data_IF_811586060045
#
_entry.id   IF_811586060045
#
_cell.length_a   1.000
_cell.length_b   1.000
_cell.length_c   1.000
_cell.angle_alpha   90.00
_cell.angle_beta   90.00
_cell.angle_gamma   90.00
#
_symmetry.space_group_name_H-M   'P 1'
#
loop_
_entity.id
_entity.type
_entity.pdbx_description
1 polymer ?
#
# COMPACT_ATOMS: atom_id res chain seq x y z
N UNK A 1 15.92 -12.75 21.70
CA UNK A 1 15.89 -11.58 21.42
C UNK A 1 15.20 -10.64 20.89
N UNK A 2 14.87 -11.17 19.74
CA UNK A 2 13.41 -10.23 18.53
C UNK A 2 12.44 -10.36 19.65
N UNK A 3 11.43 -11.24 20.56
CA UNK A 3 10.37 -11.21 21.22
C UNK A 3 10.33 -10.06 22.77
N UNK A 4 11.79 -10.18 23.37
CA UNK A 4 12.25 -9.45 24.56
C UNK A 4 12.21 -8.03 24.29
N UNK A 5 12.57 -7.65 22.71
CA UNK A 5 12.63 -6.60 22.22
C UNK A 5 11.17 -5.78 21.47
N UNK A 6 10.69 -6.69 21.29
CA UNK A 6 9.19 -6.59 20.33
C UNK A 6 8.62 -5.74 21.79
N UNK A 7 8.45 -6.85 22.73
CA UNK A 7 7.49 -6.37 24.54
C UNK A 7 8.18 -5.17 25.00
N UNK A 8 9.63 -4.61 24.32
CA UNK A 8 10.00 -3.42 24.99
C UNK A 8 9.03 -2.25 24.30
N UNK A 9 8.99 -2.42 23.07
CA UNK A 9 8.12 -1.28 22.68
C UNK A 9 6.53 -1.43 22.87
N UNK A 10 5.84 -2.66 23.49
CA UNK A 10 4.88 -2.85 23.55
C UNK A 10 3.67 -2.29 24.55
N UNK A 11 2.48 -1.26 24.42
CA UNK A 11 1.66 -0.70 25.62
C UNK A 11 1.25 -1.75 26.52
N UNK A 12 0.58 -2.60 26.40
CA UNK A 12 0.01 -3.39 26.51
C UNK A 12 0.63 -4.89 27.34
N UNK A 13 2.47 -4.79 27.00
CA UNK A 13 2.84 -6.20 27.72
C UNK A 13 2.74 -7.15 26.88
N UNK A 14 2.50 -7.12 25.60
CA UNK A 14 1.82 -8.51 24.75
C UNK A 14 3.12 -7.93 23.48
N UNK A 15 3.26 -9.15 22.50
CA UNK A 15 3.68 -9.49 21.90
C UNK A 15 3.20 -10.36 21.15
N UNK A 16 2.96 -10.44 19.52
CA UNK A 16 2.30 -11.65 18.60
C UNK A 16 4.01 -12.22 18.11
N UNK A 17 3.72 -13.69 17.69
CA UNK A 17 4.84 -14.57 17.35
C UNK A 17 4.50 -15.15 16.06
N UNK A 18 4.22 -15.23 14.79
CA UNK A 18 3.26 -15.32 14.10
C UNK A 18 4.34 -16.58 12.99
N UNK A 19 4.14 -17.27 12.09
CA UNK A 19 4.85 -17.76 11.13
C UNK A 19 5.34 -16.96 10.38
N UNK A 20 6.71 -16.78 9.69
CA UNK A 20 7.13 -15.81 8.35
C UNK A 20 6.16 -16.60 7.37
N UNK A 21 5.67 -15.60 6.54
CA UNK A 21 5.13 -15.54 5.20
C UNK A 21 5.60 -14.85 4.06
N UNK A 22 6.36 -15.95 3.04
CA UNK A 22 7.28 -15.53 2.19
C UNK A 22 5.92 -15.58 0.90
N UNK A 23 6.30 -13.94 -0.46
CA UNK A 23 5.47 -14.05 -0.70
C UNK A 23 5.85 -12.57 -1.68
N UNK A 24 4.70 -12.48 -2.81
CA UNK A 24 4.07 -11.10 -3.21
C UNK A 24 3.53 -10.17 -2.04
N UNK A 25 4.14 -9.46 -1.75
CA UNK A 25 3.55 -7.79 -0.74
C UNK A 25 2.46 -6.89 -1.58
N UNK A 26 1.56 -7.30 -1.00
CA UNK A 26 -0.02 -6.05 -1.93
C UNK A 26 -0.61 -5.31 -0.58
N UNK A 27 -1.06 -3.99 -0.85
CA UNK A 27 -2.65 -3.49 -0.09
C UNK A 27 -3.68 -3.61 -1.13
N UNK A 28 -4.48 -3.66 -0.16
CA UNK A 28 -6.07 -3.83 -0.82
C UNK A 28 -6.80 -2.78 0.06
N UNK A 29 -7.36 -1.58 -0.84
CA UNK A 29 -8.58 -0.95 -0.18
C UNK A 29 -9.52 -1.29 -0.96
N UNK A 30 -10.37 -1.21 0.55
CA UNK A 30 -11.81 -1.19 0.46
C UNK A 30 -12.77 -0.22 0.82
N UNK A 31 -13.98 0.05 0.32
CA UNK A 31 -15.30 0.39 1.65
C UNK A 31 -16.22 -0.84 1.47
N UNK A 32 -16.49 -0.73 3.21
CA UNK A 32 -17.96 -1.59 3.48
C UNK A 32 -18.35 -0.77 3.59
N UNK A 33 -20.06 -1.07 3.03
CA UNK A 33 -20.62 0.03 3.92
C UNK A 33 -22.22 -0.97 3.24
N UNK A 34 -23.11 -1.06 4.41
CA UNK A 34 -24.38 -1.78 4.87
C UNK A 34 -23.81 -3.41 4.74
N UNK A 35 -22.76 -3.69 4.84
CA UNK A 35 -22.44 -5.30 5.10
C UNK A 35 -21.45 -6.21 3.64
N UNK A 36 -21.47 -4.79 3.00
CA UNK A 36 -21.36 -5.33 1.67
C UNK A 36 -20.18 -4.73 1.18
N UNK A 37 -18.66 -5.16 1.40
CA UNK A 37 -17.63 -5.31 0.99
C UNK A 37 -17.26 -4.59 -0.59
N UNK A 38 -16.86 -3.65 -0.80
CA UNK A 38 -16.28 -3.44 -2.15
C UNK A 38 -14.61 -3.21 -2.62
N UNK A 39 -13.86 -4.29 -3.37
CA UNK A 39 -12.21 -4.16 -3.52
C UNK A 39 -12.78 -3.05 -4.38
N UNK A 40 -11.84 -1.56 -4.46
CA UNK A 40 -11.59 -0.32 -4.94
C UNK A 40 -10.58 -0.62 -5.46
N UNK A 41 -9.32 -1.58 -5.39
CA UNK A 41 -8.11 -1.46 -6.31
C UNK A 41 -6.94 -2.30 -5.25
N UNK A 42 -5.96 -3.09 -5.70
CA UNK A 42 -4.97 -3.69 -5.35
C UNK A 42 -3.82 -3.18 -5.41
N UNK A 43 -2.73 -2.64 -4.60
CA UNK A 43 -1.10 -1.76 -4.92
C UNK A 43 -0.40 -3.14 -4.48
N UNK A 44 0.61 -2.99 -5.55
CA UNK A 44 1.90 -4.38 -5.60
C UNK A 44 2.74 -3.38 -4.76
N UNK A 45 3.43 -3.32 -3.84
CA UNK A 45 4.32 -3.37 -3.16
C UNK A 45 5.69 -4.08 -3.15
N UNK A 46 6.83 -3.32 -3.38
CA UNK A 46 7.97 -3.93 -3.17
C UNK A 46 8.69 -3.43 -2.13
N UNK A 47 9.37 -4.23 -1.55
CA UNK A 47 9.95 -4.03 -0.42
C UNK A 47 11.05 -4.37 -0.21
N UNK A 48 12.63 -3.54 0.48
CA UNK A 48 13.59 -4.04 0.76
C UNK A 48 14.16 -4.38 1.89
N UNK A 49 15.24 -4.85 1.94
CA UNK A 49 15.93 -4.61 3.73
C UNK A 49 15.44 -6.08 4.18
N UNK A 50 14.84 -7.23 3.67
CA UNK A 50 14.01 -8.57 3.80
C UNK A 50 15.64 -9.26 4.58
N UNK A 51 16.40 -9.23 3.12
CA UNK A 51 17.85 -10.28 3.92
C UNK A 51 18.39 -9.71 5.28
N UNK A 52 18.25 -8.41 5.36
CA UNK A 52 18.88 -7.84 6.62
C UNK A 52 17.94 -7.79 7.95
N UNK A 53 16.87 -8.23 7.44
CA UNK A 53 15.66 -8.43 8.79
C UNK A 53 14.58 -7.26 9.20
N UNK A 54 14.71 -6.31 8.17
CA UNK A 54 13.47 -5.05 7.84
C UNK A 54 13.05 -5.22 6.78
N UNK A 55 11.94 -4.64 6.61
CA UNK A 55 10.75 -4.47 5.39
C UNK A 55 10.99 -2.62 5.30
N UNK A 56 11.24 -2.45 4.62
CA UNK A 56 11.06 -0.83 3.91
C UNK A 56 10.32 -0.84 2.59
N UNK A 57 9.13 -0.24 2.76
CA UNK A 57 8.18 -0.50 1.09
C UNK A 57 9.44 0.81 0.02
N UNK A 58 9.85 0.53 -0.88
CA UNK A 58 10.65 1.24 -1.90
C UNK A 58 10.08 1.22 -3.17
N UNK A 59 8.82 0.66 -3.77
CA UNK A 59 8.13 0.79 -4.17
C UNK A 59 6.34 0.81 -4.41
N UNK A 60 5.60 2.14 -4.96
CA UNK A 60 4.09 0.89 -5.07
C UNK A 60 3.86 1.43 -6.28
N UNK A 61 2.96 -0.03 -6.88
CA UNK A 61 2.58 0.09 -8.16
C UNK A 61 1.05 -0.09 -8.70
N UNK A 62 0.05 0.98 -9.00
CA UNK A 62 -1.22 0.16 -9.05
C UNK A 62 -1.52 0.52 -10.27
N UNK A 63 -2.68 0.02 -11.07
CA UNK A 63 -3.07 -1.64 -10.38
C UNK A 63 -1.64 -2.20 -10.16
N UNK A 64 -1.99 -3.54 -8.91
CA UNK A 64 -0.91 -4.38 -8.47
C UNK A 64 -0.48 -5.15 -10.22
N UNK A 65 0.39 -5.80 -10.54
CA UNK A 65 0.49 -6.55 -11.79
C UNK A 65 0.53 -8.00 -11.56
N UNK A 66 -1.11 -8.62 -11.18
CA UNK A 66 -1.79 -9.65 -10.80
C UNK A 66 -2.55 -10.41 -12.11
N UNK A 67 -2.60 -11.72 -12.27
CA UNK A 67 -3.22 -12.69 -12.63
C UNK A 67 -4.76 -12.32 -12.16
N UNK A 68 -6.09 -12.46 -13.24
CA UNK A 68 -7.41 -12.00 -12.79
C UNK A 68 -7.94 -13.64 -11.99
N UNK A 69 -6.97 -14.56 -11.67
CA UNK A 69 -6.97 -15.59 -10.64
C UNK A 69 -7.03 -15.02 -9.68
N UNK A 70 -5.10 -14.52 -9.21
CA UNK A 70 -4.85 -13.39 -7.89
C UNK A 70 -5.64 -12.90 -7.66
N UNK A 71 -6.12 -11.94 -8.45
CA UNK A 71 -7.11 -10.75 -8.15
C UNK A 71 -8.47 -11.14 -7.17
N UNK A 72 -9.11 -12.20 -7.98
CA UNK A 72 -10.09 -12.66 -7.06
C UNK A 72 -9.87 -13.36 -5.97
N UNK A 73 -8.76 -14.39 -5.91
CA UNK A 73 -8.51 -15.36 -5.04
C UNK A 73 -7.99 -14.08 -3.28
N UNK A 74 -6.96 -12.86 -3.94
CA UNK A 74 -7.07 -11.59 -2.60
C UNK A 74 -8.39 -10.81 -2.32
N UNK A 75 -9.24 -10.71 -3.41
CA UNK A 75 -10.40 -9.77 -3.01
C UNK A 75 -11.19 -10.76 -2.42
N UNK A 76 -11.35 -11.93 -2.54
CA UNK A 76 -12.37 -12.64 -1.55
C UNK A 76 -11.87 -13.26 -0.31
N UNK A 77 -10.26 -13.48 -0.30
CA UNK A 77 -9.64 -13.25 0.79
C UNK A 77 -9.80 -12.38 1.67
N UNK A 78 -9.61 -10.83 1.03
CA UNK A 78 -9.89 -9.75 2.30
C UNK A 78 -11.67 -9.29 2.27
N UNK A 79 -12.09 -9.82 1.95
CA UNK A 79 -13.60 -9.56 2.03
C UNK A 79 -14.32 -10.47 2.54
N UNK A 80 -14.06 -11.81 2.72
CA UNK A 80 -14.33 -13.15 4.00
C UNK A 80 -13.54 -12.48 5.24
N UNK A 81 -12.36 -12.09 5.31
CA UNK A 81 -12.00 -11.68 6.95
C UNK A 81 -12.80 -10.16 7.23
N UNK A 82 -12.97 -8.99 6.47
CA UNK A 82 -13.50 -8.08 6.81
C UNK A 82 -14.85 -8.34 7.21
N UNK A 83 -15.66 -9.01 6.72
CA UNK A 83 -16.97 -9.63 7.10
C UNK A 83 -16.85 -10.79 8.70
N UNK A 84 -15.95 -11.55 8.64
CA UNK A 84 -15.80 -11.79 9.92
C UNK A 84 -15.20 -11.38 11.42
N UNK A 85 -14.80 -10.03 11.00
CA UNK A 85 -14.55 -9.00 12.10
C UNK A 85 -15.39 -8.13 12.12
N UNK A 86 -16.83 -8.15 11.37
CA UNK A 86 -17.84 -7.31 11.59
C UNK A 86 -17.42 -6.25 11.35
N UNK A 87 -16.67 -5.44 10.38
CA UNK A 87 -16.51 -4.77 9.69
C UNK A 87 -17.22 -3.89 8.83
N UNK A 88 -18.12 -2.84 9.11
CA UNK A 88 -18.80 -1.85 8.17
C UNK A 88 -19.01 -0.56 8.51
N UNK A 89 -19.59 -0.03 7.41
CA UNK A 89 -19.50 1.45 7.21
C UNK A 89 -18.14 2.32 7.32
N UNK A 90 -17.48 1.51 6.93
CA UNK A 90 -15.80 2.15 6.80
C UNK A 90 -14.78 1.79 5.84
N UNK A 91 -14.15 2.83 5.62
CA UNK A 91 -12.72 1.69 4.73
C UNK A 91 -12.08 1.27 5.31
N UNK A 92 -10.82 0.45 4.69
CA UNK A 92 -9.98 -0.54 4.97
C UNK A 92 -8.88 -0.31 4.30
N UNK A 93 -7.83 -0.50 4.75
CA UNK A 93 -6.82 -1.10 4.17
C UNK A 93 -6.12 -2.19 4.42
N UNK A 94 -5.77 -3.16 3.72
CA UNK A 94 -5.11 -4.51 4.05
C UNK A 94 -4.68 -5.07 3.09
N UNK A 95 -3.01 -5.35 3.98
CA UNK A 95 -1.84 -5.90 3.85
C UNK A 95 -1.82 -7.45 3.82
N UNK A 96 -1.53 -8.12 2.48
CA UNK A 96 -1.62 -9.37 1.95
C UNK A 96 -0.29 -10.10 1.51
N UNK A 97 0.39 -11.05 1.84
CA UNK A 97 1.25 -11.69 1.35
C UNK A 97 0.04 -13.00 0.00
N UNK A 98 0.56 -12.99 -1.00
CA UNK A 98 0.86 -13.91 -1.89
C UNK A 98 1.71 -14.74 -2.43
N UNK A 99 1.56 -16.50 -2.34
CA UNK A 99 2.24 -17.03 -2.79
C UNK A 99 1.33 -18.24 -3.65
N UNK A 100 2.30 -19.09 -3.99
CA UNK A 100 1.81 -20.54 -4.38
C UNK A 100 0.67 -21.10 -3.83
N UNK A 101 0.62 -20.91 -2.22
CA UNK A 101 0.25 -21.72 -1.23
C UNK A 101 -1.18 -20.97 -0.88
N UNK A 102 -1.50 -19.77 -1.35
CA UNK A 102 -2.27 -18.70 -1.47
C UNK A 102 -2.35 -17.48 -0.80
N UNK A 103 -3.33 -16.70 -0.42
CA UNK A 103 -3.60 -15.48 -0.10
C UNK A 103 -3.58 -15.58 1.87
N UNK A 104 -2.57 -14.66 2.32
CA UNK A 104 -2.46 -14.56 3.51
C UNK A 104 -2.21 -12.92 4.26
N UNK A 105 -3.14 -12.73 4.76
CA UNK A 105 -3.18 -11.40 5.80
C UNK A 105 -2.50 -11.03 6.80
N UNK A 106 -2.06 -10.17 6.46
CA UNK A 106 -0.82 -9.38 7.31
C UNK A 106 -0.99 -8.86 8.44
N UNK A 107 -1.96 -8.06 8.19
CA UNK A 107 -2.15 -6.41 8.96
C UNK A 107 -4.10 -6.26 8.05
N UNK A 108 -5.08 -5.80 9.32
CA UNK A 108 -6.10 -4.77 8.63
C UNK A 108 -6.50 -3.80 9.55
N UNK A 109 -6.24 -2.65 8.97
CA UNK A 109 -6.50 -1.37 9.36
C UNK A 109 -7.83 -1.00 8.93
N UNK A 110 -9.05 -0.65 9.90
CA UNK A 110 -10.22 0.20 9.40
C UNK A 110 -9.42 1.68 9.53
N UNK A 111 -9.41 1.90 8.42
CA UNK A 111 -8.15 3.58 7.63
C UNK A 111 -8.19 3.38 6.24
N UNK A 112 -8.11 4.36 5.67
CA UNK A 112 -7.20 4.61 4.38
C UNK A 112 -5.72 4.71 4.43
N UNK A 113 -5.27 3.67 3.48
CA UNK A 113 -3.81 3.64 3.63
C UNK A 113 -3.08 4.79 3.36
N UNK A 114 -1.65 4.37 3.83
CA UNK A 114 -0.63 5.63 3.47
C UNK A 114 0.03 5.58 2.44
N UNK A 115 1.16 6.04 2.55
CA UNK A 115 2.21 6.62 1.69
C UNK A 115 2.12 6.48 0.21
N UNK A 116 1.18 7.65 -0.54
CA UNK A 116 0.24 8.29 -1.34
C UNK A 116 -0.39 6.69 -1.93
N UNK A 117 -0.51 5.97 -1.12
CA UNK A 117 -1.80 4.90 -1.88
C UNK A 117 -3.14 5.30 -2.31
N UNK A 118 -3.88 6.49 -0.88
CA UNK A 118 -5.04 7.02 -1.00
C UNK A 118 -5.28 7.86 -1.44
N UNK A 119 -4.30 9.09 -1.24
CA UNK A 119 -4.05 10.22 -1.15
C UNK A 119 -3.86 10.78 -2.91
N UNK A 120 -3.25 9.63 -3.66
CA UNK A 120 -2.55 9.92 -4.92
C UNK A 120 -2.82 8.62 -5.81
N UNK A 121 -2.10 7.25 -5.38
CA UNK A 121 -2.08 6.38 -6.54
C UNK A 121 -3.46 5.72 -6.85
N UNK A 122 -4.29 5.79 -5.51
CA UNK A 122 -5.86 5.55 -6.31
C UNK A 122 -6.24 6.21 -7.08
N UNK A 123 -6.65 7.67 -6.97
CA UNK A 123 -7.16 8.55 -7.80
C UNK A 123 -6.22 8.88 -8.59
N UNK A 124 -5.13 8.86 -9.40
CA UNK A 124 -4.47 8.94 -10.53
C UNK A 124 -4.79 7.36 -10.95
N UNK A 125 -4.77 6.60 -10.70
CA UNK A 125 -4.97 5.37 -11.77
C UNK A 125 -6.80 4.85 -11.74
N UNK A 126 -7.78 5.42 -11.13
CA UNK A 126 -8.83 5.15 -11.15
C UNK A 126 -10.03 5.78 -11.55
N UNK A 127 -9.21 7.50 -10.64
CA UNK A 127 -10.44 8.86 -10.69
C UNK A 127 -11.07 8.22 -9.36
N UNK A 128 -11.04 7.77 -8.68
CA UNK A 128 -11.97 7.62 -7.72
C UNK A 128 -11.37 8.10 -6.36
N UNK A 129 -12.17 9.21 -5.88
CA UNK A 129 -11.75 9.94 -4.89
C UNK A 129 -11.81 9.16 -3.17
N UNK A 130 -10.82 8.90 -2.90
CA UNK A 130 -10.57 7.68 -1.38
C UNK A 130 -11.24 8.98 -0.60
N UNK A 131 -10.59 10.10 -0.22
CA UNK A 131 -11.01 10.57 0.94
C UNK A 131 -12.64 11.34 0.68
N UNK A 132 -12.72 12.02 -0.21
CA UNK A 132 -14.51 12.16 -0.34
C UNK A 132 -15.22 11.31 0.30
N UNK A 133 -15.19 9.76 -0.37
CA UNK A 133 -15.25 8.45 0.04
C UNK A 133 -15.31 8.52 1.41
N UNK A 134 -14.63 8.58 1.83
CA UNK A 134 -14.24 8.38 3.58
C UNK A 134 -15.51 9.32 3.92
N UNK A 135 -15.12 10.42 3.89
CA UNK A 135 -16.37 11.88 4.50
C UNK A 135 -17.68 11.37 4.13
N UNK A 136 -17.88 10.51 2.81
CA UNK A 136 -19.64 9.96 2.77
C UNK A 136 -19.84 8.94 3.47
N UNK A 137 -18.83 8.06 3.37
CA UNK A 137 -19.17 6.70 4.40
C UNK A 137 -19.38 6.98 6.00
N UNK A 138 -18.42 8.42 6.41
CA UNK A 138 -18.95 8.67 7.54
C UNK A 138 -20.24 9.79 8.09
N UNK A 139 -20.44 9.62 6.84
CA UNK A 139 -21.76 10.45 7.12
C UNK A 139 -23.12 9.67 6.78
N UNK A 140 -22.98 8.02 6.22
CA UNK A 140 -23.36 7.19 5.98
C UNK A 140 -24.44 7.71 4.51
N UNK A 141 -23.77 8.34 3.87
CA UNK A 141 -23.67 8.56 2.37
C UNK A 141 -22.88 7.66 1.62
N UNK A 142 -23.77 7.24 0.42
CA UNK A 142 -23.11 6.42 -0.50
C UNK A 142 -21.95 6.70 -1.04
N UNK A 143 -20.88 5.30 -1.14
CA UNK A 143 -19.35 5.84 -1.60
C UNK A 143 -19.73 5.33 -3.25
N UNK A 144 -18.87 6.18 -3.83
CA UNK A 144 -18.34 6.17 -5.19
C UNK A 144 -17.33 5.45 -5.42
N UNK A 145 -17.05 4.48 -6.06
CA UNK A 145 -15.90 3.68 -6.15
C UNK A 145 -16.20 3.20 -7.45
N UNK A 146 -16.90 3.43 -8.07
CA UNK A 146 -16.77 3.69 -9.89
C UNK A 146 -15.47 4.34 -10.33
N UNK A 147 -14.51 2.95 -11.21
CA UNK A 147 -13.79 3.87 -11.74
C UNK A 147 -14.05 4.40 -12.89
N UNK A 148 -13.50 5.87 -13.07
CA UNK A 148 -13.56 7.23 -14.44
C UNK A 148 -13.03 6.98 -15.49
N UNK A 149 -11.50 6.41 -15.06
CA UNK A 149 -10.62 5.89 -16.12
C UNK A 149 -9.63 4.51 -15.83
N UNK A 150 -8.90 3.81 -16.44
CA UNK A 150 -7.92 3.18 -16.39
C UNK A 150 -6.46 3.80 -16.70
N UNK A 151 -5.77 3.64 -15.69
CA UNK A 151 -3.97 4.67 -16.12
C UNK A 151 -3.45 3.69 -14.73
N UNK A 152 -2.32 3.87 -14.95
CA UNK A 152 -1.35 3.45 -14.23
C UNK A 152 -0.67 4.13 -13.48
N UNK A 153 -0.34 4.39 -12.20
CA UNK A 153 0.26 5.58 -11.51
C UNK A 153 1.08 4.29 -10.23
N UNK A 154 2.39 4.98 -10.01
CA UNK A 154 3.53 4.32 -8.98
C UNK A 154 4.05 5.28 -8.02
N UNK A 155 4.73 5.13 -6.91
CA UNK A 155 5.33 5.61 -6.09
C UNK A 155 6.82 4.83 -5.95
N UNK A 156 7.75 6.02 -6.40
CA UNK A 156 9.25 5.23 -5.73
C UNK A 156 9.91 6.07 -5.06
N UNK A 157 10.16 5.27 -4.07
CA UNK A 157 10.92 6.02 -2.53
C UNK A 157 12.52 5.95 -2.89
N UNK A 158 13.50 7.28 -2.65
CA UNK A 158 14.35 7.34 -2.29
C UNK A 158 14.99 6.96 -1.28
N UNK A 159 15.91 6.14 -1.68
CA UNK A 159 16.85 5.31 -0.82
C UNK A 159 18.90 5.66 -1.94
N UNK A 160 19.41 5.58 -0.65
CA UNK A 160 20.80 5.50 -1.08
C UNK A 160 21.44 4.96 -2.30
N UNK A 161 20.40 3.68 -2.74
CA UNK A 161 20.74 2.88 -3.81
C UNK A 161 20.23 3.56 -5.14
N UNK A 162 18.94 3.93 -4.96
CA UNK A 162 18.68 4.76 -6.18
C UNK A 162 18.59 5.93 -6.38
N UNK A 163 19.24 6.58 -5.34
CA UNK A 163 19.05 8.12 -5.45
C UNK A 163 19.00 8.99 -6.57
N UNK A 164 20.63 8.46 -7.11
CA UNK A 164 20.97 9.03 -7.94
C UNK A 164 20.24 8.71 -9.37
N UNK A 165 19.88 7.41 -9.52
CA UNK A 165 19.17 7.06 -10.97
C UNK A 165 17.69 8.26 -10.56
N UNK A 166 17.51 8.12 -9.91
CA UNK A 166 15.98 9.35 -9.60
C UNK A 166 15.85 10.96 -9.94
N UNK A 167 17.23 11.15 -9.35
CA UNK A 167 17.57 12.83 -9.81
C UNK A 167 17.83 12.40 -11.64
N UNK A 168 19.10 11.59 -11.90
CA UNK A 168 19.00 11.74 -13.58
C UNK A 168 17.84 11.23 -14.36
N UNK A 169 16.30 10.84 -13.92
CA UNK A 169 15.20 10.41 -14.19
C UNK A 169 14.64 11.75 -14.33
N UNK A 170 14.76 12.72 -13.55
CA UNK A 170 14.25 13.51 -13.46
C UNK A 170 14.49 14.95 -13.87
N UNK A 171 15.48 14.67 -14.65
CA UNK A 171 16.08 15.56 -15.44
C UNK A 171 16.32 15.20 -16.95
N UNK A 172 15.53 14.20 -17.29
CA UNK A 172 15.21 13.50 -18.64
C UNK A 172 14.02 13.76 -18.98
N UNK A 173 14.30 13.42 -20.63
CA UNK A 173 13.02 13.54 -20.99
C UNK A 173 11.48 12.71 -20.53
N UNK A 174 11.59 11.31 -19.86
CA UNK A 174 10.40 10.91 -19.33
C UNK A 174 9.60 11.49 -17.82
N UNK A 175 10.28 12.58 -17.59
CA UNK A 175 9.93 12.99 -16.16
C UNK A 175 8.43 13.52 -16.68
N UNK A 176 7.57 13.46 -17.83
CA UNK A 176 6.65 14.38 -18.55
C UNK A 176 5.53 12.69 -17.87
N UNK A 177 6.19 12.21 -17.35
CA UNK A 177 5.01 11.09 -16.44
C UNK A 177 4.96 11.29 -15.00
N UNK A 178 6.26 12.19 -14.26
CA UNK A 178 6.22 12.67 -13.68
C UNK A 178 4.91 13.65 -12.65
N UNK A 179 3.80 13.17 -11.72
CA UNK A 179 2.65 13.53 -11.14
C UNK A 179 3.54 15.06 -10.09
N UNK A 180 4.85 14.31 -9.14
CA UNK A 180 4.85 15.11 -8.43
C UNK A 180 5.97 14.71 -7.80
N UNK A 181 6.88 15.26 -7.06
CA UNK A 181 8.24 14.43 -6.39
C UNK A 181 8.82 15.38 -5.05
N UNK A 182 9.55 14.95 -4.59
CA UNK A 182 10.19 15.54 -3.21
C UNK A 182 11.42 15.07 -3.53
N UNK A 183 12.66 15.70 -3.24
CA UNK A 183 13.85 15.13 -2.94
C UNK A 183 14.76 16.07 -1.85
N UNK A 184 15.33 15.04 -1.09
CA UNK A 184 15.92 15.21 0.44
C UNK A 184 17.44 15.42 0.28
N UNK A 185 18.09 15.85 0.93
CA UNK A 185 19.85 16.19 0.33
C UNK A 185 20.27 13.95 0.17
N UNK A 186 21.33 13.99 -0.29
CA UNK A 186 22.12 12.87 -0.14
C UNK A 186 22.42 12.74 1.10
N UNK A 187 21.96 11.41 1.92
CA UNK A 187 22.93 10.63 2.94
C UNK A 187 22.91 9.06 2.30
N UNK A 188 24.04 8.93 2.82
CA UNK A 188 24.70 7.60 2.67
C UNK A 188 24.18 6.76 4.30
N UNK A 189 23.68 7.20 5.02
CA UNK A 189 22.59 6.25 6.07
C UNK A 189 21.74 5.18 5.60
N UNK A 190 22.07 4.13 5.74
CA UNK A 190 21.28 2.91 5.53
C UNK A 190 20.11 3.21 5.87
N UNK A 191 18.68 3.09 4.95
CA UNK A 191 17.64 3.00 5.25
C UNK A 191 16.79 1.96 6.11
N UNK A 192 16.48 1.98 7.27
CA UNK A 192 16.21 0.83 8.20
C UNK A 192 14.61 0.97 8.58
N UNK A 193 13.77 2.16 8.22
CA UNK A 193 12.35 2.12 7.99
C UNK A 193 12.28 3.32 7.20
N UNK A 194 10.35 3.89 6.85
CA UNK A 194 10.10 4.95 6.07
C UNK A 194 10.45 5.77 6.28
N UNK A 195 10.61 6.43 7.50
CA UNK A 195 11.79 7.85 8.22
C UNK A 195 12.83 8.38 7.16
N UNK A 196 13.43 6.92 7.35
CA UNK A 196 14.95 7.20 6.68
C UNK A 196 14.45 7.49 5.16
N UNK A 197 13.67 7.53 4.55
CA UNK A 197 13.58 7.76 2.63
C UNK A 197 14.22 9.35 2.67
N UNK A 198 14.45 9.48 1.46
CA UNK A 198 15.79 10.11 0.72
C UNK A 198 14.58 11.11 0.01
N UNK A 199 13.08 11.37 -0.04
CA UNK A 199 12.13 11.75 -0.70
C UNK A 199 11.40 10.64 -1.47
N UNK A 200 10.44 11.29 -2.56
CA UNK A 200 9.84 9.81 -3.19
C UNK A 200 9.67 10.98 -4.61
N UNK A 201 8.71 9.98 -5.75
CA UNK A 201 8.63 10.57 -7.26
C UNK A 201 7.69 9.79 -7.79
N UNK A 202 6.17 10.15 -7.62
CA UNK A 202 5.04 9.53 -7.98
C UNK A 202 4.96 9.91 -9.63
N UNK A 203 4.43 8.99 -10.04
CA UNK A 203 4.24 8.64 -11.41
C UNK A 203 3.02 8.08 -11.86
N UNK A 204 2.40 8.58 -13.17
CA UNK A 204 1.21 8.31 -13.92
C UNK A 204 1.76 7.86 -15.23
N UNK A 205 1.04 7.18 -15.84
CA UNK A 205 0.89 6.76 -16.92
C UNK A 205 -0.37 6.47 -17.75
N UNK A 206 -0.53 6.17 -18.90
CA UNK A 206 -1.76 5.59 -19.92
C UNK A 206 -1.49 3.99 -20.16
#
# INVERSE_FOLDING_TARGET
LAFSEALGYSRTGKAIVEGFITGREFSVETYTQNNKTTVVTITEKLCIGEAEGFFVEDTHIEPARITKQEWELVSETVSKALCLIGLNNCPSHTEIKLNESGAYIIEIACRLGGDYITSDLVPLSTGIDMLRNLVNCSLGLPVDVLRKHEKCSAVQFLNPLNYQRCVDFLSSSRSSAVFRSEIRPYSEKKIKNSLDRLGYIILQTD
#
